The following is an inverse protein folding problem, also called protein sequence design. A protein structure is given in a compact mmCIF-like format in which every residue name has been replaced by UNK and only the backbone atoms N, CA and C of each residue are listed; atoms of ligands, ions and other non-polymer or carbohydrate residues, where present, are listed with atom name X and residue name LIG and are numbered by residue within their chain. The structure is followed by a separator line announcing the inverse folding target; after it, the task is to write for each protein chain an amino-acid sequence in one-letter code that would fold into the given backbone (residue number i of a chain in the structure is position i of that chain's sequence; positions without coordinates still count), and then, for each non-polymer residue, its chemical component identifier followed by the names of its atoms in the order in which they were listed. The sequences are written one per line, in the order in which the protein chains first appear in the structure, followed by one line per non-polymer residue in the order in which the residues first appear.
data_IF_751250715273
#
_entry.id   IF_751250715273
#
_cell.length_a   1.000
_cell.length_b   1.000
_cell.length_c   1.000
_cell.angle_alpha   90.00
_cell.angle_beta   90.00
_cell.angle_gamma   90.00
#
_symmetry.space_group_name_H-M   'P 1'
#
loop_
_entity.id
_entity.type
_entity.pdbx_description
1 polymer ?
#
# COMPACT_ATOMS: atom_id res chain seq x y z
N UNK A 1 9.84 -16.24 -27.06
CA UNK A 1 8.41 -15.66 -27.04
C UNK A 1 8.35 -14.56 -26.82
N UNK A 2 8.41 -14.22 -26.07
CA UNK A 2 7.96 -12.38 -26.43
C UNK A 2 8.59 -11.55 -27.06
N UNK A 3 9.73 -12.05 -27.48
CA UNK A 3 10.52 -11.24 -29.22
C UNK A 3 9.82 -11.55 -30.53
N UNK A 4 9.37 -13.03 -30.09
CA UNK A 4 8.64 -13.46 -31.46
C UNK A 4 7.10 -13.36 -31.86
N UNK A 5 6.33 -12.97 -30.52
CA UNK A 5 4.93 -12.52 -30.88
C UNK A 5 4.96 -11.19 -29.86
N UNK A 6 4.86 -9.90 -30.05
CA UNK A 6 5.81 -9.27 -28.99
C UNK A 6 3.90 -8.42 -28.98
N UNK A 7 3.00 -8.85 -30.14
CA UNK A 7 1.65 -8.49 -30.05
C UNK A 7 1.04 -9.30 -28.82
N UNK A 8 0.83 -10.55 -28.98
CA UNK A 8 0.63 -11.53 -27.86
C UNK A 8 0.99 -11.65 -26.62
N UNK A 9 2.29 -11.36 -26.13
CA UNK A 9 3.38 -11.42 -25.08
C UNK A 9 2.45 -9.95 -25.09
N UNK A 10 2.11 -8.84 -25.18
CA UNK A 10 1.84 -7.62 -24.48
C UNK A 10 0.04 -8.13 -23.89
N UNK A 11 -0.75 -8.56 -25.18
CA UNK A 11 -2.18 -9.08 -24.20
C UNK A 11 -1.93 -9.97 -23.63
N UNK A 12 -0.69 -11.00 -23.55
CA UNK A 12 -0.91 -11.97 -22.32
C UNK A 12 -0.39 -11.47 -20.83
N UNK A 13 0.35 -10.54 -21.01
CA UNK A 13 0.96 -9.53 -19.97
C UNK A 13 -0.44 -8.74 -19.10
N UNK A 14 -1.12 -8.22 -20.23
CA UNK A 14 -2.58 -7.87 -19.61
C UNK A 14 -3.42 -8.42 -18.44
N UNK A 15 -4.00 -9.73 -19.44
CA UNK A 15 -4.59 -10.71 -18.85
C UNK A 15 -3.93 -11.38 -17.63
N UNK A 16 -3.03 -11.62 -17.89
CA UNK A 16 -2.31 -12.71 -16.67
C UNK A 16 -2.16 -11.95 -15.13
N UNK A 17 -1.88 -10.21 -15.32
CA UNK A 17 -1.46 -9.67 -14.54
C UNK A 17 -2.77 -9.02 -13.54
N UNK A 18 -4.00 -10.06 -14.08
CA UNK A 18 -4.98 -10.15 -13.37
C UNK A 18 -5.09 -11.32 -12.40
N UNK A 19 -5.46 -11.23 -11.07
CA UNK A 19 -5.23 -12.16 -10.56
C UNK A 19 -6.94 -13.02 -10.51
N UNK A 20 -6.39 -14.51 -10.40
CA UNK A 20 -7.14 -14.95 -11.05
C UNK A 20 -8.30 -15.34 -9.56
N UNK A 21 -8.38 -14.63 -8.48
CA UNK A 21 -8.90 -14.73 -7.24
C UNK A 21 -9.32 -13.61 -6.71
N UNK A 22 -10.07 -13.51 -5.41
CA UNK A 22 -10.09 -12.41 -4.80
C UNK A 22 -9.56 -12.27 -3.60
N UNK A 23 -8.84 -13.46 -3.47
CA UNK A 23 -7.84 -13.72 -2.48
C UNK A 23 -6.59 -12.13 -2.08
N UNK A 24 -6.26 -11.63 -3.06
CA UNK A 24 -5.50 -10.53 -3.29
C UNK A 24 -5.89 -9.22 -2.27
N UNK A 25 -7.18 -9.25 -3.12
CA UNK A 25 -8.09 -8.16 -2.14
C UNK A 25 -8.69 -8.27 -0.69
N UNK A 26 -8.85 -9.59 -0.45
CA UNK A 26 -9.18 -9.75 0.70
C UNK A 26 -8.26 -9.59 1.37
N UNK A 27 -6.79 -9.98 1.36
CA UNK A 27 -5.63 -9.79 2.44
C UNK A 27 -5.80 -7.98 2.57
N UNK A 28 -5.64 -7.13 1.22
CA UNK A 28 -5.64 -6.19 1.37
C UNK A 28 -6.74 -5.42 2.47
N UNK A 29 -7.90 -6.35 2.08
CA UNK A 29 -8.77 -6.03 3.13
C UNK A 29 -8.86 -6.17 4.81
N UNK A 30 -8.21 -7.20 5.19
CA UNK A 30 -7.69 -7.60 6.02
C UNK A 30 -6.80 -7.30 6.55
N UNK A 31 -5.77 -6.78 6.10
CA UNK A 31 -4.71 -6.17 6.56
C UNK A 31 -4.96 -4.30 6.88
N UNK A 32 -6.70 -3.90 5.71
CA UNK A 32 -6.61 -2.50 5.72
C UNK A 32 -7.44 -2.62 7.55
N UNK A 33 -7.66 -3.22 8.47
CA UNK A 33 -8.90 -3.21 9.06
C UNK A 33 -8.28 -2.39 10.43
N UNK A 34 -7.10 -2.13 10.52
CA UNK A 34 -6.62 -0.71 11.39
C UNK A 34 -7.00 0.30 10.73
N UNK A 35 -6.77 0.39 9.78
CA UNK A 35 -7.17 1.86 8.56
C UNK A 35 -8.30 1.95 9.22
N UNK A 36 -9.07 1.03 8.64
CA UNK A 36 -10.43 1.22 8.57
C UNK A 36 -11.47 0.96 9.97
N UNK A 37 -11.27 0.76 10.82
CA UNK A 37 -11.27 0.11 12.21
C UNK A 37 -12.18 1.42 13.06
N UNK A 38 -13.11 1.11 14.01
CA UNK A 38 -14.17 1.23 14.43
C UNK A 38 -13.17 3.12 15.09
N UNK A 39 -12.31 3.29 15.54
CA UNK A 39 -11.40 4.28 16.34
C UNK A 39 -11.19 5.30 15.19
N UNK A 40 -10.87 4.76 13.94
CA UNK A 40 -10.80 5.63 12.53
C UNK A 40 -12.05 5.94 11.43
N UNK A 41 -12.92 5.42 12.01
CA UNK A 41 -14.56 6.14 11.53
C UNK A 41 -14.95 7.10 10.68
N UNK A 42 -14.31 8.06 12.00
CA UNK A 42 -14.31 9.65 11.19
C UNK A 42 -12.95 9.84 9.92
N UNK A 43 -12.34 9.05 9.65
CA UNK A 43 -11.87 9.31 8.46
C UNK A 43 -12.53 9.29 6.80
N UNK A 44 -11.72 10.28 5.86
CA UNK A 44 -12.77 10.79 5.05
C UNK A 44 -12.57 9.42 4.12
N UNK A 45 -13.30 8.84 3.04
CA UNK A 45 -12.89 7.34 2.24
C UNK A 45 -11.33 8.08 1.34
N UNK A 46 -11.23 9.01 1.27
CA UNK A 46 -10.36 9.87 0.29
C UNK A 46 -8.99 9.47 1.15
N UNK A 47 -9.12 9.84 2.26
CA UNK A 47 -7.82 9.60 3.42
C UNK A 47 -7.37 8.21 3.60
N UNK A 48 -8.52 7.35 3.65
CA UNK A 48 -8.41 5.64 3.82
C UNK A 48 -7.67 5.25 2.76
N UNK A 49 -7.92 5.52 1.30
CA UNK A 49 -7.42 5.38 0.02
C UNK A 49 -6.44 5.45 -0.20
N UNK A 50 -5.84 6.97 0.53
CA UNK A 50 -4.38 7.28 0.01
C UNK A 50 -3.68 6.89 1.19
N UNK A 51 -4.01 6.24 2.31
CA UNK A 51 -3.41 5.70 3.66
C UNK A 51 -3.27 4.15 2.91
N UNK A 52 -3.79 3.67 2.28
CA UNK A 52 -4.02 2.17 1.65
C UNK A 52 -3.04 2.05 0.51
N UNK A 53 -2.95 3.40 0.11
CA UNK A 53 -2.16 2.87 -1.44
C UNK A 53 -0.49 3.59 -1.04
N UNK A 54 -0.21 4.24 0.16
CA UNK A 54 0.65 5.07 0.12
C UNK A 54 1.31 3.81 0.89
N UNK A 55 1.05 3.07 1.55
CA UNK A 55 1.39 1.42 2.36
C UNK A 55 2.32 0.55 1.17
N UNK A 56 0.96 0.35 0.42
CA UNK A 56 1.74 -0.06 -1.36
C UNK A 56 2.72 0.23 -2.11
N UNK A 57 3.16 1.27 -2.36
CA UNK A 57 3.76 2.50 -2.80
C UNK A 57 5.54 2.32 -1.94
N UNK A 58 4.97 2.84 -0.93
CA UNK A 58 6.20 2.28 0.10
C UNK A 58 6.70 1.09 0.06
N UNK A 59 6.20 0.15 -0.09
CA UNK A 59 6.61 -0.95 -0.08
C UNK A 59 7.24 -2.11 -1.53
N UNK A 60 6.16 -1.29 -2.65
CA UNK A 60 6.79 -1.31 -3.66
C UNK A 60 7.79 -0.52 -4.42
N UNK A 61 8.53 0.14 -3.38
CA UNK A 61 9.62 0.89 -3.69
C UNK A 61 9.61 2.30 -4.73
N UNK A 62 8.15 2.25 -5.03
CA UNK A 62 7.38 3.37 -5.81
C UNK A 62 7.44 4.94 -5.14
N UNK A 63 7.42 4.79 -3.65
CA UNK A 63 8.12 6.15 -3.08
C UNK A 63 9.33 6.34 -1.97
N UNK A 64 10.51 6.82 -2.06
CA UNK A 64 11.43 7.24 -1.44
C UNK A 64 10.79 8.30 -0.05
N UNK A 65 10.68 7.33 0.75
CA UNK A 65 10.09 7.73 2.21
C UNK A 65 11.56 8.98 2.58
N UNK A 66 10.75 10.10 2.57
CA UNK A 66 11.78 11.29 3.05
C UNK A 66 12.21 11.08 4.24
N UNK A 67 13.25 11.01 4.73
CA UNK A 67 13.60 10.50 6.45
C UNK A 67 12.60 11.76 7.45
N UNK A 68 12.08 11.09 8.54
CA UNK A 68 11.03 12.17 9.04
C UNK A 68 12.25 13.09 9.54
N UNK A 69 11.62 15.02 9.31
CA UNK A 69 11.92 15.88 9.91
C UNK A 69 12.11 15.83 11.16
N UNK A 70 11.28 15.29 12.14
CA UNK A 70 10.82 14.83 13.24
C UNK A 70 10.95 13.37 13.82
N UNK A 71 11.76 12.99 14.67
CA UNK A 71 12.25 12.17 15.75
C UNK A 71 10.96 11.86 16.46
N UNK A 72 10.10 11.22 16.15
CA UNK A 72 8.89 11.08 17.17
C UNK A 72 9.85 10.67 18.45
N UNK A 73 9.45 11.39 19.52
CA UNK A 73 9.84 11.04 20.76
C UNK A 73 9.22 9.62 21.31
N UNK A 74 10.03 9.44 21.79
CA UNK A 74 9.28 7.76 22.10
C UNK A 74 8.36 8.43 23.32
N UNK A 75 7.49 7.95 23.39
CA UNK A 75 6.69 8.28 24.80
C UNK A 75 7.44 7.29 25.97
N UNK A 76 8.32 8.26 27.09
CA UNK A 76 8.77 8.19 27.77
C UNK A 76 10.62 9.19 27.53
N UNK A 77 10.83 9.50 26.83
CA UNK A 77 11.91 9.69 26.61
C UNK A 77 11.56 11.02 27.69
N UNK A 78 11.98 10.81 28.98
CA UNK A 78 12.16 12.26 29.61
C UNK A 78 13.97 12.56 29.56
N UNK A 79 13.69 14.15 29.73
CA UNK A 79 15.01 15.14 29.27
C UNK A 79 14.88 15.44 31.00
N UNK A 80 15.91 13.91 31.28
CA UNK A 80 16.52 14.61 32.35
C UNK A 80 17.59 15.55 32.09
N UNK A 81 17.37 16.69 32.73
CA UNK A 81 18.53 17.79 32.76
C UNK A 81 19.24 17.84 34.08
#
# INVERSE_FOLDING_TARGET
HAPEFPVIARMARDYLAIPATSVAIERVFSKSRHICGNLRSSLKENTIRMALLTKVWIRGGLFEMMPPTVRRRKHGENDEK
#
